data_IF_183433510587
#
_entry.id   IF_183433510587
#
_cell.length_a   1.000
_cell.length_b   1.000
_cell.length_c   1.000
_cell.angle_alpha   90.00
_cell.angle_beta   90.00
_cell.angle_gamma   90.00
#
_symmetry.space_group_name_H-M   'P 1'
#
loop_
_entity.id
_entity.type
_entity.pdbx_description
1 polymer ?
#
# COMPACT_ATOMS: atom_id res chain seq x y z
N UNK A 1 110.49 15.91 -82.82
CA UNK A 1 110.15 15.13 -83.97
C UNK A 1 109.44 13.82 -83.82
N UNK A 2 108.26 13.27 -84.95
CA UNK A 2 107.95 14.07 -86.28
C UNK A 2 106.11 14.20 -86.25
N UNK A 3 105.41 14.20 -86.82
CA UNK A 3 105.85 14.79 -88.43
C UNK A 3 104.54 15.69 -88.83
N UNK A 4 104.62 16.92 -89.93
CA UNK A 4 103.52 17.55 -90.33
C UNK A 4 103.63 17.10 -91.65
N UNK A 5 102.64 16.18 -92.09
CA UNK A 5 101.78 16.74 -93.36
C UNK A 5 100.82 18.26 -93.55
N UNK A 6 101.07 18.14 -95.04
CA UNK A 6 100.92 19.12 -96.16
C UNK A 6 99.39 19.53 -95.76
N UNK A 7 98.84 20.73 -96.59
CA UNK A 7 97.95 21.58 -96.68
C UNK A 7 97.05 21.87 -97.12
N UNK A 8 95.75 21.80 -97.06
CA UNK A 8 94.79 23.13 -98.03
C UNK A 8 94.77 24.49 -96.97
N UNK A 9 94.03 25.54 -97.46
CA UNK A 9 93.76 26.60 -96.75
C UNK A 9 92.51 26.61 -95.95
N UNK A 10 91.95 26.18 -96.67
CA UNK A 10 90.35 25.82 -95.93
C UNK A 10 90.63 25.16 -94.18
N UNK A 11 91.55 24.45 -94.43
CA UNK A 11 91.44 23.31 -92.74
C UNK A 11 92.39 24.42 -92.44
N UNK A 12 93.20 25.12 -92.07
CA UNK A 12 93.68 25.96 -91.17
C UNK A 12 92.59 27.05 -91.02
N UNK A 13 91.62 27.25 -91.39
CA UNK A 13 90.67 28.23 -91.35
C UNK A 13 89.83 27.60 -90.44
N UNK A 14 89.11 26.12 -90.63
CA UNK A 14 88.12 25.84 -89.73
C UNK A 14 88.90 24.95 -88.51
N UNK A 15 90.10 25.08 -88.14
CA UNK A 15 90.81 24.67 -87.09
C UNK A 15 91.07 25.97 -86.40
N UNK A 16 91.55 27.30 -86.34
CA UNK A 16 91.34 28.33 -86.25
C UNK A 16 90.01 29.12 -85.82
N UNK A 17 89.09 28.57 -86.52
CA UNK A 17 87.52 29.18 -85.84
C UNK A 17 87.27 27.74 -84.84
N UNK A 18 87.35 26.52 -84.83
CA UNK A 18 87.08 25.94 -84.18
C UNK A 18 87.95 25.75 -82.96
N UNK A 19 89.06 26.48 -82.73
CA UNK A 19 90.19 26.51 -81.84
C UNK A 19 89.41 27.69 -81.02
N UNK A 20 89.05 28.76 -81.65
CA UNK A 20 88.23 29.85 -81.18
C UNK A 20 86.80 30.14 -80.61
N UNK A 21 85.90 28.56 -80.92
CA UNK A 21 84.85 28.23 -81.07
C UNK A 21 85.28 27.50 -79.52
N UNK A 22 86.05 26.77 -79.36
CA UNK A 22 86.56 26.07 -77.79
C UNK A 22 86.81 27.65 -77.37
N UNK A 23 87.49 28.22 -77.40
CA UNK A 23 88.09 29.00 -76.53
C UNK A 23 86.61 29.74 -75.93
N UNK A 24 85.57 30.27 -77.08
CA UNK A 24 84.41 30.31 -76.69
C UNK A 24 83.95 30.04 -75.92
N UNK A 25 83.46 29.11 -75.85
CA UNK A 25 82.78 28.07 -75.08
C UNK A 25 83.40 27.64 -73.56
N UNK A 26 84.71 27.71 -73.59
CA UNK A 26 85.31 27.46 -72.22
C UNK A 26 85.14 28.52 -71.54
N UNK A 27 85.44 30.13 -72.04
CA UNK A 27 84.99 31.13 -71.68
C UNK A 27 83.51 31.51 -71.30
N UNK A 28 82.73 30.97 -72.14
CA UNK A 28 81.20 30.80 -71.47
C UNK A 28 80.80 30.11 -70.36
N UNK A 29 81.73 28.37 -70.56
CA UNK A 29 81.60 27.81 -69.36
C UNK A 29 82.41 28.21 -68.13
N UNK A 30 83.10 28.95 -67.74
CA UNK A 30 84.03 29.59 -67.07
C UNK A 30 82.73 30.21 -66.17
N UNK A 31 82.55 31.15 -67.22
CA UNK A 31 81.51 32.75 -67.17
C UNK A 31 79.93 31.93 -66.41
N UNK A 32 79.52 30.95 -66.76
CA UNK A 32 78.56 29.71 -66.21
C UNK A 32 78.72 29.41 -65.00
N UNK A 33 79.82 28.74 -64.38
CA UNK A 33 80.55 28.62 -63.54
C UNK A 33 80.45 29.49 -62.41
N UNK A 34 81.23 30.57 -62.75
CA UNK A 34 81.27 31.48 -61.70
C UNK A 34 79.76 32.10 -61.28
N UNK A 35 78.85 32.27 -62.27
CA UNK A 35 77.00 32.27 -62.34
C UNK A 35 76.83 30.87 -60.98
N UNK A 36 76.79 30.50 -61.67
CA UNK A 36 76.53 29.14 -60.39
C UNK A 36 77.26 29.01 -59.37
N UNK A 37 78.82 29.18 -59.03
CA UNK A 37 79.53 29.46 -57.85
C UNK A 37 78.51 30.61 -56.56
N UNK A 38 78.28 31.87 -57.50
CA UNK A 38 77.39 33.00 -57.35
C UNK A 38 76.50 32.88 -56.40
N UNK A 39 75.58 31.86 -57.15
CA UNK A 39 73.98 31.74 -56.81
C UNK A 39 73.57 30.71 -55.97
N UNK A 40 74.88 29.59 -55.91
CA UNK A 40 74.84 28.39 -55.01
C UNK A 40 74.91 28.92 -53.29
N UNK A 41 76.24 30.51 -53.80
CA UNK A 41 76.51 31.32 -52.20
C UNK A 41 75.70 32.14 -51.69
N UNK A 42 74.69 32.72 -52.64
CA UNK A 42 73.47 33.04 -52.70
C UNK A 42 72.38 32.18 -51.73
N UNK A 43 72.17 31.20 -52.21
CA UNK A 43 71.13 30.08 -51.68
C UNK A 43 71.66 29.30 -50.39
N UNK A 44 73.08 29.34 -50.34
CA UNK A 44 73.47 28.92 -48.73
C UNK A 44 73.50 30.06 -47.52
N UNK A 45 73.49 31.46 -47.84
CA UNK A 45 73.26 32.40 -47.37
C UNK A 45 71.97 32.75 -47.16
N UNK A 46 71.21 32.56 -47.81
CA UNK A 46 69.62 32.70 -48.03
C UNK A 46 68.90 31.34 -46.97
N UNK A 47 69.50 30.00 -47.09
CA UNK A 47 69.31 29.11 -46.21
C UNK A 47 69.40 29.87 -44.71
N UNK A 48 70.25 29.67 -44.79
CA UNK A 48 71.79 30.15 -43.31
C UNK A 48 70.90 31.55 -42.84
N UNK A 49 70.40 32.20 -43.74
CA UNK A 49 69.34 33.59 -43.40
C UNK A 49 68.07 33.44 -42.51
N UNK A 50 67.60 32.05 -43.51
CA UNK A 50 66.04 31.43 -43.13
C UNK A 50 65.69 31.08 -42.01
N UNK A 51 67.19 29.58 -41.48
CA UNK A 51 67.35 29.28 -40.58
C UNK A 51 67.61 30.23 -39.65
N UNK A 52 68.43 31.49 -39.35
CA UNK A 52 68.10 32.13 -38.37
C UNK A 52 67.10 32.64 -37.96
N UNK A 53 66.31 33.67 -39.36
CA UNK A 53 65.02 34.09 -38.92
C UNK A 53 63.75 32.81 -38.00
N UNK A 54 63.85 31.46 -38.47
CA UNK A 54 63.22 30.45 -38.23
C UNK A 54 63.52 30.30 -36.45
N UNK A 55 64.94 30.85 -35.97
CA UNK A 55 65.32 30.03 -34.87
C UNK A 55 64.77 31.42 -34.18
N UNK A 56 64.66 32.67 -34.57
CA UNK A 56 64.61 33.55 -34.00
C UNK A 56 63.03 34.04 -33.97
N UNK A 57 61.99 33.33 -34.86
CA UNK A 57 60.74 33.08 -34.81
C UNK A 57 60.35 32.37 -33.45
N UNK A 58 60.50 31.22 -33.61
CA UNK A 58 60.77 30.40 -32.84
C UNK A 58 60.70 30.67 -31.03
N UNK A 59 61.77 31.33 -31.12
CA UNK A 59 62.54 31.86 -29.49
C UNK A 59 61.31 33.10 -29.14
N UNK A 60 61.30 33.64 -30.10
CA UNK A 60 60.03 35.25 -30.35
C UNK A 60 58.48 34.81 -29.72
N UNK A 61 58.54 33.46 -30.47
CA UNK A 61 57.05 32.64 -29.67
C UNK A 61 57.02 32.02 -28.90
N UNK A 62 58.32 31.31 -28.18
CA UNK A 62 57.93 30.43 -26.73
C UNK A 62 58.25 32.12 -25.96
N UNK A 63 58.91 33.27 -26.39
CA UNK A 63 58.82 34.06 -24.97
C UNK A 63 57.63 34.68 -25.14
N UNK A 64 56.52 34.61 -25.99
CA UNK A 64 55.18 35.20 -26.02
C UNK A 64 54.45 34.14 -25.34
N UNK A 65 54.52 32.82 -25.90
CA UNK A 65 53.15 31.97 -25.62
C UNK A 65 53.89 30.92 -23.84
N UNK A 66 54.98 30.84 -23.48
CA UNK A 66 55.48 29.97 -22.49
C UNK A 66 54.85 30.72 -21.68
N UNK A 67 55.08 32.41 -21.45
CA UNK A 67 54.33 33.02 -20.18
C UNK A 67 52.97 32.78 -20.34
N UNK A 68 52.28 33.03 -21.39
CA UNK A 68 51.18 33.11 -21.31
C UNK A 68 50.29 31.71 -20.88
N UNK A 69 50.55 30.61 -21.29
CA UNK A 69 50.45 29.45 -20.78
C UNK A 69 51.10 28.82 -18.90
N UNK A 70 52.01 29.37 -18.91
CA UNK A 70 52.47 29.65 -17.71
C UNK A 70 51.01 30.24 -16.59
N UNK A 71 50.71 31.54 -16.94
CA UNK A 71 49.52 32.41 -16.34
C UNK A 71 48.49 31.52 -16.45
N UNK A 72 48.14 30.98 -17.75
CA UNK A 72 46.44 29.76 -17.68
C UNK A 72 46.53 28.81 -16.77
N UNK A 73 47.76 28.04 -16.88
CA UNK A 73 48.41 26.88 -15.92
C UNK A 73 48.29 27.54 -14.34
N UNK A 74 48.43 28.80 -14.13
CA UNK A 74 48.73 29.40 -12.77
C UNK A 74 47.44 29.82 -12.34
N UNK A 75 46.40 29.99 -13.20
CA UNK A 75 45.14 30.37 -13.30
C UNK A 75 44.13 28.74 -12.68
N UNK A 76 43.99 28.02 -13.62
CA UNK A 76 43.90 26.72 -13.41
C UNK A 76 44.29 26.02 -12.43
N UNK A 77 45.21 26.19 -11.68
CA UNK A 77 45.59 25.38 -10.74
C UNK A 77 45.08 26.08 -9.42
N UNK A 78 45.34 27.61 -9.29
CA UNK A 78 44.41 28.45 -8.26
C UNK A 78 42.86 28.18 -8.36
N UNK A 79 42.34 27.66 -9.53
CA UNK A 79 40.38 27.52 -9.42
C UNK A 79 40.49 26.03 -9.29
N UNK A 80 41.16 25.17 -9.34
CA UNK A 80 41.54 24.06 -8.92
C UNK A 80 41.41 23.79 -7.46
N UNK A 81 42.57 24.31 -6.90
CA UNK A 81 42.78 24.49 -5.53
C UNK A 81 41.71 25.17 -4.66
N UNK A 82 40.48 26.28 -5.30
CA UNK A 82 39.51 26.88 -4.59
C UNK A 82 38.27 26.02 -5.00
N UNK A 83 38.18 25.16 -5.94
CA UNK A 83 37.03 24.25 -6.22
C UNK A 83 37.39 23.20 -4.76
N UNK A 84 38.76 22.47 -4.59
CA UNK A 84 38.80 21.56 -3.76
C UNK A 84 38.45 22.18 -2.61
N UNK A 85 39.05 23.41 -1.71
CA UNK A 85 38.84 23.91 -0.74
C UNK A 85 37.19 23.81 -0.72
N UNK A 86 36.45 23.88 -1.43
CA UNK A 86 35.03 24.18 -1.12
C UNK A 86 34.35 22.87 -1.59
N UNK A 87 35.12 22.42 -1.74
CA UNK A 87 34.29 20.64 -1.72
C UNK A 87 34.81 19.86 -0.75
N UNK A 88 35.75 20.32 0.01
CA UNK A 88 36.44 19.91 1.17
C UNK A 88 35.63 20.10 2.15
N UNK A 89 35.20 21.40 2.51
CA UNK A 89 34.50 22.26 3.21
C UNK A 89 32.89 21.70 3.30
N UNK A 90 32.30 21.48 1.90
CA UNK A 90 31.07 20.92 1.60
C UNK A 90 31.21 19.24 2.08
N UNK A 91 32.12 18.83 1.83
CA UNK A 91 31.79 17.37 2.31
C UNK A 91 32.14 17.32 4.14
N UNK A 92 33.24 18.29 4.60
CA UNK A 92 33.25 18.56 6.27
C UNK A 92 31.72 18.57 6.71
N UNK A 93 31.26 19.81 5.80
CA UNK A 93 29.82 20.14 6.50
C UNK A 93 28.55 19.01 6.37
N UNK A 94 29.04 18.37 5.22
CA UNK A 94 27.92 17.17 5.77
C UNK A 94 28.19 15.70 6.11
N UNK A 95 29.15 15.72 6.69
CA UNK A 95 29.82 14.57 7.79
C UNK A 95 28.86 15.13 9.08
N UNK A 96 29.50 16.35 9.12
CA UNK A 96 28.98 16.90 11.04
C UNK A 96 27.50 16.59 11.00
N UNK A 97 26.45 17.04 10.03
CA UNK A 97 25.37 17.10 9.62
C UNK A 97 24.60 15.66 9.30
N UNK A 98 25.55 14.51 9.43
CA UNK A 98 25.10 13.49 9.12
C UNK A 98 25.63 12.75 10.70
N UNK A 99 26.57 13.21 11.11
CA UNK A 99 27.24 13.17 12.47
C UNK A 99 25.38 13.24 13.60
N UNK A 100 25.23 14.67 13.16
CA UNK A 100 23.86 14.86 14.03
C UNK A 100 22.94 14.35 13.70
N UNK A 101 21.97 13.70 12.32
CA UNK A 101 21.19 12.68 12.09
C UNK A 101 21.43 11.68 12.80
N UNK A 102 22.56 11.22 12.94
CA UNK A 102 22.91 10.33 13.25
C UNK A 102 22.65 10.19 15.11
N UNK A 103 23.19 10.86 15.65
CA UNK A 103 22.52 11.63 17.09
C UNK A 103 21.12 11.16 17.26
N UNK A 104 20.43 12.21 16.73
CA UNK A 104 18.88 12.51 16.85
C UNK A 104 17.88 11.26 16.45
N UNK A 105 18.45 10.17 15.30
CA UNK A 105 18.01 9.31 15.11
C UNK A 105 18.11 8.14 16.53
N UNK A 106 19.72 7.97 17.07
CA UNK A 106 19.61 7.07 18.16
C UNK A 106 18.68 7.62 19.43
N UNK A 107 18.58 9.13 20.08
CA UNK A 107 18.18 9.50 20.41
C UNK A 107 16.31 9.23 20.59
N UNK A 108 16.10 9.79 19.41
CA UNK A 108 14.67 9.40 19.18
C UNK A 108 14.37 8.07 19.32
N UNK A 109 15.28 6.84 19.03
CA UNK A 109 15.03 5.54 19.04
C UNK A 109 14.79 5.13 20.34
N UNK A 110 16.12 5.33 20.93
CA UNK A 110 15.98 5.62 22.65
C UNK A 110 14.94 5.86 23.56
N UNK A 111 14.23 7.25 23.07
CA UNK A 111 12.81 7.66 23.58
C UNK A 111 11.16 6.63 23.42
N UNK A 112 11.99 6.25 21.78
CA UNK A 112 11.04 5.52 21.44
C UNK A 112 10.92 3.95 22.14
N UNK A 113 11.65 3.30 22.18
CA UNK A 113 12.47 1.91 22.96
C UNK A 113 11.37 2.51 24.55
N UNK A 114 12.07 3.57 25.07
CA UNK A 114 11.78 3.84 26.70
C UNK A 114 10.08 3.94 26.85
N UNK A 115 9.00 4.65 25.68
CA UNK A 115 8.04 4.38 25.61
C UNK A 115 7.24 3.47 25.69
N UNK A 116 8.01 2.39 24.81
CA UNK A 116 7.36 1.19 25.03
C UNK A 116 7.34 0.45 25.98
N UNK A 117 8.66 0.83 26.73
CA UNK A 117 8.90 -0.03 27.87
C UNK A 117 8.06 0.17 29.03
N UNK A 118 7.71 1.61 29.03
CA UNK A 118 6.41 2.27 29.91
C UNK A 118 5.28 1.56 29.57
N UNK A 119 4.89 1.89 28.18
CA UNK A 119 3.44 1.04 28.12
C UNK A 119 4.05 -0.58 28.76
N UNK A 120 4.81 -1.57 27.96
CA UNK A 120 4.64 -2.56 28.78
C UNK A 120 4.37 -2.74 29.88
N UNK A 121 4.94 -1.79 30.74
CA UNK A 121 4.93 -2.01 31.99
C UNK A 121 3.52 -1.65 32.61
N UNK A 122 2.80 -0.43 32.09
CA UNK A 122 1.84 -0.29 32.56
C UNK A 122 0.28 -1.33 32.43
N UNK A 123 0.94 -2.09 31.30
CA UNK A 123 -0.22 -3.23 30.72
C UNK A 123 0.12 -4.26 31.71
N UNK A 124 1.41 -4.19 31.96
CA UNK A 124 1.49 -5.60 33.26
C UNK A 124 1.08 -5.21 34.39
N UNK A 125 1.25 -3.98 35.19
CA UNK A 125 0.29 -3.11 36.02
C UNK A 125 -1.16 -3.63 35.85
N UNK A 126 -1.83 -3.08 34.90
CA UNK A 126 -3.00 -3.34 34.54
C UNK A 126 -3.78 -5.16 34.38
N UNK A 127 -2.61 -5.42 34.12
CA UNK A 127 -2.94 -7.28 34.34
C UNK A 127 -2.88 -7.78 35.59
N UNK A 128 -1.75 -6.84 36.49
CA UNK A 128 -1.86 -7.58 37.72
C UNK A 128 -3.16 -7.04 38.45
N UNK A 129 -3.39 -6.02 38.29
CA UNK A 129 -4.89 -5.68 39.21
C UNK A 129 -5.60 -6.41 38.64
N UNK A 130 -5.98 -6.55 37.55
CA UNK A 130 -7.34 -7.57 37.10
C UNK A 130 -7.16 -8.94 37.45
N UNK A 131 -6.31 -9.52 37.82
CA UNK A 131 -6.03 -10.70 38.04
C UNK A 131 -6.39 -10.68 39.56
N UNK A 132 -5.67 -10.06 40.42
CA UNK A 132 -6.20 -9.44 41.39
C UNK A 132 -7.96 -9.22 42.03
N UNK A 133 -8.70 -8.66 41.17
CA UNK A 133 -9.73 -8.49 41.00
C UNK A 133 -10.43 -9.93 40.87
N UNK A 134 -9.72 -10.52 40.02
CA UNK A 134 -10.66 -11.64 39.55
C UNK A 134 -9.99 -12.69 40.52
N UNK A 135 -8.77 -12.86 41.78
CA UNK A 135 -9.03 -13.64 42.50
C UNK A 135 -9.93 -13.25 44.20
N UNK A 136 -10.31 -12.06 44.07
CA UNK A 136 -10.29 -11.11 44.99
C UNK A 136 -12.41 -11.74 44.48
N UNK A 137 -12.51 -12.32 43.38
CA UNK A 137 -14.22 -11.96 43.03
C UNK A 137 -14.27 -13.68 43.43
N UNK A 138 -13.37 -14.29 42.75
CA UNK A 138 -13.40 -16.05 43.38
C UNK A 138 -13.39 -16.19 44.87
N UNK A 139 -12.80 -15.77 45.56
CA UNK A 139 -12.32 -15.72 46.87
C UNK A 139 -13.88 -15.64 47.92
N UNK A 140 -14.48 -14.21 47.60
CA UNK A 140 -15.58 -13.89 47.57
C UNK A 140 -16.41 -14.67 47.65
N UNK A 141 -17.05 -15.42 45.97
CA UNK A 141 -17.68 -16.40 45.64
C UNK A 141 -17.70 -17.97 46.35
N UNK A 142 -16.31 -18.22 46.87
CA UNK A 142 -16.22 -19.63 47.24
C UNK A 142 -16.58 -19.34 48.68
N UNK A 143 -16.30 -17.93 49.73
CA UNK A 143 -16.59 -18.12 50.94
C UNK A 143 -18.16 -17.38 51.14
N UNK A 144 -19.02 -17.41 49.54
CA UNK A 144 -19.95 -17.41 49.92
C UNK A 144 -21.01 -18.43 50.15
N UNK A 145 -20.24 -19.34 48.87
CA UNK A 145 -20.77 -21.00 48.87
C UNK A 145 -20.61 -21.68 50.09
N UNK A 146 -19.26 -21.30 50.42
CA UNK A 146 -19.26 -21.93 51.92
C UNK A 146 -20.21 -22.00 53.38
N UNK A 147 -20.19 -20.81 53.05
CA UNK A 147 -21.05 -20.28 54.11
C UNK A 147 -22.87 -20.45 53.84
N UNK A 148 -22.83 -20.36 52.56
CA UNK A 148 -24.40 -21.42 52.35
C UNK A 148 -24.19 -23.04 52.42
N UNK A 149 -22.99 -23.68 52.14
CA UNK A 149 -23.38 -25.06 52.64
C UNK A 149 -23.34 -25.28 54.08
N UNK A 150 -22.28 -24.42 55.20
CA UNK A 150 -22.34 -24.54 56.35
C UNK A 150 -24.10 -24.29 56.53
N UNK A 151 -24.89 -23.69 56.36
CA UNK A 151 -25.88 -22.81 56.84
C UNK A 151 -26.72 -24.43 56.15
N UNK A 152 -26.64 -25.00 55.32
CA UNK A 152 -27.26 -25.88 54.76
C UNK A 152 -27.77 -27.08 55.58
N UNK A 153 -25.67 -27.85 55.89
CA UNK A 153 -25.57 -28.38 57.12
C UNK A 153 -26.42 -28.53 58.28
N UNK A 154 -26.02 -27.32 58.69
CA UNK A 154 -26.93 -26.86 60.00
C UNK A 154 -28.22 -26.91 59.92
N UNK A 155 -29.26 -26.18 58.95
CA UNK A 155 -30.66 -26.32 58.83
C UNK A 155 -30.92 -28.57 58.83
N UNK A 156 -30.21 -29.06 57.83
CA UNK A 156 -30.31 -30.47 58.22
C UNK A 156 -29.86 -31.40 59.47
N UNK A 157 -28.98 -30.78 59.97
CA UNK A 157 -28.86 -31.15 62.00
C UNK A 157 -30.29 -31.14 62.43
N UNK A 158 -30.56 -30.00 62.57
CA UNK A 158 -31.28 -28.98 63.15
C UNK A 158 -32.55 -29.81 62.79
N UNK A 159 -32.61 -29.88 61.68
CA UNK A 159 -34.20 -30.85 61.04
C UNK A 159 -34.17 -32.62 61.55
N UNK A 160 -33.08 -32.97 61.64
CA UNK A 160 -32.64 -34.37 62.29
C UNK A 160 -32.64 -34.38 63.64
N UNK A 161 -32.64 -33.68 64.02
CA UNK A 161 -32.48 -33.52 65.81
C UNK A 161 -33.96 -33.17 66.37
N UNK A 162 -34.88 -32.72 65.65
CA UNK A 162 -36.40 -32.31 65.62
C UNK A 162 -36.61 -33.30 65.39
N UNK A 163 -36.52 -34.32 64.52
CA UNK A 163 -37.20 -35.62 64.38
C UNK A 163 -36.64 -36.57 64.97
N UNK A 164 -35.68 -36.71 65.59
CA UNK A 164 -34.83 -37.13 66.73
C UNK A 164 -35.98 -37.40 68.01
N UNK A 165 -35.81 -35.98 68.43
CA UNK A 165 -36.93 -35.69 69.66
C UNK A 165 -38.25 -36.05 69.28
N UNK A 166 -38.76 -35.84 68.36
CA UNK A 166 -40.35 -36.57 68.27
C UNK A 166 -40.46 -37.74 67.91
N UNK A 167 -39.55 -38.11 67.55
CA UNK A 167 -40.05 -40.14 67.42
C UNK A 167 -39.43 -40.76 68.91
N UNK A 168 -38.46 -39.69 69.78
CA UNK A 168 -38.43 -40.05 71.37
C UNK A 168 -39.66 -39.91 71.99
N UNK A 169 -40.45 -38.89 71.50
CA UNK A 169 -41.44 -38.49 72.20
C UNK A 169 -42.85 -39.68 72.17
N UNK A 170 -43.15 -40.04 70.73
CA UNK A 170 -44.03 -40.64 70.18
C UNK A 170 -43.59 -42.11 70.89
N UNK A 171 -42.61 -42.43 71.04
CA UNK A 171 -42.01 -43.73 71.63
C UNK A 171 -42.34 -43.80 72.87
N UNK A 172 -42.21 -42.92 73.76
CA UNK A 172 -42.39 -42.55 75.07
C UNK A 172 -43.84 -42.77 75.29
N UNK A 173 -44.99 -42.16 74.59
CA UNK A 173 -45.92 -42.10 74.47
C UNK A 173 -46.92 -43.22 74.35
N UNK A 174 -46.49 -44.13 72.96
CA UNK A 174 -46.63 -45.76 73.04
C UNK A 174 -46.36 -46.61 74.01
N UNK A 175 -44.99 -46.25 74.84
CA UNK A 175 -44.66 -47.43 75.99
C UNK A 175 -45.81 -46.66 77.45
N UNK A 176 -46.15 -45.51 77.69
CA UNK A 176 -46.81 -45.69 78.45
C UNK A 176 -48.55 -46.35 78.08
N UNK A 177 -49.13 -45.77 76.77
CA UNK A 177 -50.07 -46.28 76.22
C UNK A 177 -50.26 -47.89 76.32
N UNK A 178 -48.96 -48.83 76.04
CA UNK A 178 -48.92 -49.82 76.45
C UNK A 178 -49.06 -50.30 77.90
N UNK A 179 -48.27 -49.92 78.56
CA UNK A 179 -48.78 -49.83 80.19
C UNK A 179 -49.96 -50.06 80.39
N UNK A 180 -50.75 -48.40 79.96
CA UNK A 180 -52.15 -48.41 80.84
C UNK A 180 -52.67 -49.76 79.88
N UNK A 181 -53.16 -50.19 78.61
CA UNK A 181 -53.53 -50.79 78.09
C UNK A 181 -53.49 -52.61 79.06
N UNK A 182 -52.00 -52.66 79.34
CA UNK A 182 -51.26 -53.96 80.04
C UNK A 182 -52.30 -54.00 81.93
N UNK A 183 -52.10 -53.19 82.25
CA UNK A 183 -52.83 -52.70 83.89
C UNK A 183 -54.29 -52.80 83.52
N UNK A 184 -54.92 -52.49 83.00
CA UNK A 184 -56.30 -52.42 82.56
C UNK A 184 -56.51 -53.88 82.14
N UNK A 185 -55.95 -54.34 81.29
CA UNK A 185 -56.38 -56.09 81.66
C UNK A 185 -55.98 -56.89 82.25
N UNK A 186 -54.99 -56.17 82.91
CA UNK A 186 -54.71 -57.33 84.42
C UNK A 186 -55.72 -56.91 85.46
N UNK A 187 -55.95 -55.58 85.79
CA UNK A 187 -57.39 -55.27 86.27
C UNK A 187 -58.98 -56.22 85.59
N UNK A 188 -58.70 -56.52 84.37
CA UNK A 188 -60.14 -57.29 84.27
C UNK A 188 -60.19 -58.69 84.29
N UNK A 189 -58.77 -59.07 84.19
CA UNK A 189 -58.41 -60.34 84.67
C UNK A 189 -58.74 -60.76 86.20
N UNK A 190 -58.56 -59.50 86.90
CA UNK A 190 -58.49 -59.95 88.31
C UNK A 190 -60.06 -59.79 88.78
N UNK A 191 -60.88 -59.14 87.86
CA UNK A 191 -62.59 -59.07 87.60
C UNK A 191 -62.73 -60.51 87.84
N UNK A 192 -62.75 -60.56 86.48
CA UNK A 192 -63.12 -62.09 86.05
C UNK A 192 -62.85 -63.09 86.43
N UNK A 193 -61.56 -62.87 87.82
CA UNK A 193 -61.41 -63.87 88.87
C UNK A 193 -61.90 -63.94 89.85
N UNK A 194 -62.43 -62.88 90.32
CA UNK A 194 -62.87 -62.59 91.33
C UNK A 194 -64.51 -63.31 90.95
N UNK A 195 -65.36 -62.71 89.92
CA UNK A 195 -66.63 -63.14 89.21
C UNK A 195 -66.78 -65.06 89.49
N UNK A 196 -65.41 -65.71 88.97
CA UNK A 196 -65.38 -67.07 88.49
C UNK A 196 -65.02 -67.64 90.20
N UNK A 197 -64.75 -66.95 91.21
CA UNK A 197 -65.20 -67.58 92.26
C UNK A 197 -66.03 -67.45 93.17
N UNK A 198 -66.84 -66.49 92.55
CA UNK A 198 -68.30 -66.16 92.83
C UNK A 198 -69.03 -67.07 92.35
N UNK A 199 -68.90 -67.43 90.61
CA UNK A 199 -69.60 -68.49 90.78
C UNK A 199 -69.45 -69.70 90.61
N UNK A 200 -68.27 -70.06 91.25
CA UNK A 200 -67.63 -71.17 91.61
C UNK A 200 -69.01 -71.37 92.98
N UNK A 201 -68.75 -70.36 93.67
CA UNK A 201 -69.74 -70.60 94.94
C UNK A 201 -71.56 -70.94 94.70
N UNK A 202 -71.71 -70.08 93.50
CA UNK A 202 -72.98 -70.61 93.28
C UNK A 202 -73.00 -71.68 92.45
N UNK A 203 -72.09 -72.29 91.90
CA UNK A 203 -72.19 -73.30 90.96
C UNK A 203 -72.21 -74.65 92.02
N UNK A 204 -71.48 -74.86 93.21
CA UNK A 204 -71.68 -75.81 94.31
C UNK A 204 -72.99 -75.60 95.01
N UNK A 205 -73.52 -74.60 94.94
CA UNK A 205 -75.00 -74.42 95.30
C UNK A 205 -76.12 -75.23 94.26
N UNK A 206 -75.59 -74.73 92.79
CA UNK A 206 -76.43 -75.16 91.60
C UNK A 206 -75.83 -76.57 91.14
N UNK A 207 -74.59 -77.25 91.35
CA UNK A 207 -75.02 -78.60 91.08
C UNK A 207 -75.62 -79.47 92.31
N UNK A 208 -75.89 -79.30 93.48
CA UNK A 208 -76.78 -79.95 94.26
C UNK A 208 -78.08 -79.52 93.41
N UNK A 209 -78.57 -78.73 93.07
CA UNK A 209 -79.91 -78.23 92.53
C UNK A 209 -79.74 -79.31 90.54
N UNK A 210 -78.41 -79.17 90.33
CA UNK A 210 -78.38 -79.66 88.85
C UNK A 210 -78.37 -81.50 88.63
N UNK A 211 -78.30 -82.13 89.73
CA UNK A 211 -78.14 -83.34 89.52
C UNK A 211 -79.20 -83.67 89.54
N UNK A 212 -80.49 -83.02 90.01
CA UNK A 212 -81.92 -83.06 90.49
C UNK A 212 -82.76 -82.91 88.82
N UNK A 213 -81.94 -81.86 88.22
CA UNK A 213 -82.21 -81.48 86.82
C UNK A 213 -81.68 -82.01 85.56
N UNK A 214 -80.44 -82.58 85.74
CA UNK A 214 -79.57 -83.42 84.61
C UNK A 214 -80.37 -84.11 84.32
N UNK A 215 -81.07 -85.36 85.00
CA UNK A 215 -81.97 -86.18 84.62
C UNK A 215 -83.29 -85.90 84.05
N UNK A 216 -83.65 -84.25 83.86
CA UNK A 216 -84.72 -83.91 83.27
C UNK A 216 -84.98 -83.46 81.64
N UNK A 217 -83.21 -83.03 81.83
CA UNK A 217 -82.35 -82.32 80.38
C UNK A 217 -82.27 -83.06 79.56
N UNK A 218 -81.34 -84.60 79.71
CA UNK A 218 -81.19 -85.23 78.40
C UNK A 218 -81.81 -85.85 77.84
N UNK A 219 -83.24 -85.90 78.32
CA UNK A 219 -84.39 -86.00 77.65
C UNK A 219 -84.91 -85.24 76.32
N UNK A 220 -84.36 -83.92 76.87
CA UNK A 220 -84.67 -83.02 75.87
C UNK A 220 -83.51 -82.79 74.80
N UNK A 221 -82.33 -82.72 75.25
CA UNK A 221 -81.59 -82.96 74.02
C UNK A 221 -81.23 -83.61 73.08
N UNK A 222 -81.58 -84.85 73.30
CA UNK A 222 -81.73 -85.72 71.88
C UNK A 222 -83.15 -85.21 70.80
N UNK A 223 -83.71 -84.07 70.75
CA UNK A 223 -84.98 -83.82 69.76
C UNK A 223 -84.38 -82.16 69.43
N UNK A 224 -83.18 -81.53 70.20
CA UNK A 224 -83.13 -80.32 69.33
C UNK A 224 -81.53 -80.48 68.49
N UNK A 225 -80.93 -81.70 68.52
CA UNK A 225 -79.70 -82.25 67.75
C UNK A 225 -79.62 -82.24 66.47
N UNK A 226 -81.02 -82.86 66.17
CA UNK A 226 -81.84 -83.04 64.50
C UNK A 226 -82.36 -81.53 64.10
N UNK A 227 -82.60 -80.35 64.53
CA UNK A 227 -82.94 -79.40 64.05
C UNK A 227 -81.85 -78.25 63.74
N UNK A 228 -80.51 -78.43 64.41
CA UNK A 228 -79.08 -77.30 63.53
C UNK A 228 -78.70 -78.12 62.72
N UNK A 229 -78.60 -79.68 62.55
CA UNK A 229 -78.07 -80.31 61.52
C UNK A 229 -78.33 -79.41 60.01
N UNK A 230 -79.43 -79.44 59.70
CA UNK A 230 -80.16 -78.50 58.48
C UNK A 230 -79.91 -77.24 58.23
N UNK A 231 -79.87 -76.70 59.04
CA UNK A 231 -79.96 -75.08 58.68
C UNK A 231 -78.55 -74.78 58.47
N UNK A 232 -77.30 -75.27 59.16
CA UNK A 232 -75.81 -75.41 58.53
C UNK A 232 -75.28 -75.64 57.56
N UNK A 233 -75.96 -76.50 56.52
CA UNK A 233 -76.05 -77.33 55.27
C UNK A 233 -76.39 -76.30 54.13
N UNK A 234 -77.55 -75.45 54.75
CA UNK A 234 -77.91 -74.59 53.85
C UNK A 234 -76.98 -73.16 53.93
N UNK A 235 -76.23 -72.84 54.44
CA UNK A 235 -75.61 -71.58 54.52
C UNK A 235 -74.20 -71.85 54.21
N UNK A 236 -74.04 -73.17 54.15
CA UNK A 236 -72.85 -73.57 53.05
C UNK A 236 -72.50 -73.83 51.68
N UNK A 237 -74.05 -73.65 51.03
CA UNK A 237 -74.37 -74.23 49.54
C UNK A 237 -74.16 -72.60 49.17
N UNK A 238 -75.11 -71.28 50.13
CA UNK A 238 -74.80 -69.80 49.55
C UNK A 238 -73.79 -69.35 49.20
N UNK A 239 -72.54 -69.82 50.55
CA UNK A 239 -71.34 -69.38 50.50
C UNK A 239 -70.57 -69.98 49.31
N UNK A 240 -70.93 -71.40 48.69
CA UNK A 240 -70.21 -71.59 47.91
C UNK A 240 -70.35 -71.02 46.35
N UNK A 241 -71.88 -70.34 46.23
CA UNK A 241 -72.09 -69.96 45.04
C UNK A 241 -71.66 -68.46 44.81
N UNK A 242 -71.39 -68.07 45.90
CA UNK A 242 -70.77 -66.76 45.83
C UNK A 242 -69.22 -66.64 45.60
N UNK A 243 -68.58 -67.63 46.23
CA UNK A 243 -67.18 -68.05 45.58
C UNK A 243 -67.03 -68.43 44.46
N UNK A 244 -67.67 -69.08 43.43
CA UNK A 244 -68.19 -69.85 42.05
C UNK A 244 -68.04 -68.51 41.25
N UNK A 245 -68.98 -67.18 42.16
CA UNK A 245 -68.82 -66.01 40.82
C UNK A 245 -68.09 -65.07 41.12
N UNK A 246 -66.89 -65.05 41.95
CA UNK A 246 -66.23 -64.14 42.38
C UNK A 246 -64.32 -64.46 41.80
N UNK A 247 -64.58 -66.43 41.85
CA UNK A 247 -63.45 -66.58 40.66
C UNK A 247 -63.81 -66.34 39.57
N UNK A 248 -64.63 -66.59 38.63
CA UNK A 248 -65.14 -65.99 37.57
C UNK A 248 -64.64 -65.14 37.14
N UNK A 249 -65.05 -64.22 38.03
CA UNK A 249 -64.44 -62.80 37.90
C UNK A 249 -63.10 -62.19 37.62
N UNK A 250 -62.41 -63.17 38.24
CA UNK A 250 -61.18 -62.94 38.51
C UNK A 250 -60.58 -63.50 37.03
N UNK A 251 -60.70 -64.46 37.09
CA UNK A 251 -60.21 -65.14 35.52
C UNK A 251 -60.55 -64.29 34.56
N UNK A 252 -61.75 -63.76 34.40
CA UNK A 252 -61.96 -62.60 33.57
C UNK A 252 -60.92 -61.25 33.30
N UNK A 253 -60.78 -61.26 34.62
CA UNK A 253 -59.89 -59.48 34.95
C UNK A 253 -58.26 -60.40 34.90
N UNK A 254 -58.10 -61.61 34.84
CA UNK A 254 -56.65 -61.89 34.06
C UNK A 254 -56.88 -61.40 33.23
N UNK A 255 -57.44 -61.96 32.18
CA UNK A 255 -57.27 -62.29 30.60
C UNK A 255 -57.16 -60.61 30.19
N UNK A 256 -57.98 -59.53 30.95
CA UNK A 256 -57.55 -58.27 30.26
C UNK A 256 -56.46 -57.81 30.79
N UNK A 257 -56.16 -58.05 31.89
CA UNK A 257 -54.60 -57.11 32.38
C UNK A 257 -53.50 -58.32 31.46
N UNK A 258 -53.91 -59.41 31.34
CA UNK A 258 -52.30 -60.06 30.05
C UNK A 258 -52.96 -58.89 29.02
N UNK A 259 -54.45 -58.92 28.37
CA UNK A 259 -54.01 -58.00 26.64
C UNK A 259 -53.73 -56.55 27.11
N UNK A 260 -53.44 -55.58 28.37
CA UNK A 260 -53.43 -54.67 28.15
C UNK A 260 -51.70 -54.88 28.30
N UNK A 261 -51.02 -55.62 29.25
CA UNK A 261 -49.82 -55.99 29.28
C UNK A 261 -49.28 -55.99 28.02
N UNK A 262 -49.57 -57.35 26.78
CA UNK A 262 -49.15 -57.16 25.66
C UNK A 262 -49.64 -56.05 24.77
N UNK A 263 -50.64 -54.79 24.87
CA UNK A 263 -50.73 -53.67 24.23
C UNK A 263 -49.63 -52.84 24.64
N UNK A 264 -49.63 -52.92 25.94
CA UNK A 264 -48.41 -51.57 26.57
C UNK A 264 -46.80 -52.30 25.75
N UNK A 265 -46.38 -53.18 25.85
CA UNK A 265 -45.54 -53.97 25.40
C UNK A 265 -45.25 -53.33 23.70
N UNK A 266 -46.27 -53.61 22.95
CA UNK A 266 -46.17 -53.21 22.15
C UNK A 266 -46.12 -51.55 21.44
N UNK A 267 -46.93 -50.81 22.57
CA UNK A 267 -46.81 -49.17 22.31
C UNK A 267 -45.26 -49.01 22.46
N UNK A 268 -44.97 -49.77 23.70
CA UNK A 268 -43.52 -49.50 24.29
C UNK A 268 -42.20 -49.36 23.12
N UNK A 269 -42.34 -50.59 22.69
CA UNK A 269 -41.60 -51.02 21.10
C UNK A 269 -41.80 -50.14 19.93
N UNK A 270 -43.13 -49.65 19.74
CA UNK A 270 -43.45 -48.62 18.69
C UNK A 270 -43.00 -47.36 18.83
N UNK A 271 -43.05 -46.41 20.24
CA UNK A 271 -42.38 -45.61 20.67
C UNK A 271 -40.86 -45.92 20.62
N UNK A 272 -40.04 -46.88 21.14
CA UNK A 272 -38.53 -47.19 21.10
C UNK A 272 -38.34 -46.79 19.55
N UNK A 273 -39.20 -47.40 18.69
CA UNK A 273 -38.63 -47.33 16.87
C UNK A 273 -38.66 -45.78 16.39
N UNK A 274 -39.88 -45.25 17.27
CA UNK A 274 -40.08 -43.98 16.88
C UNK A 274 -39.53 -42.87 16.51
N UNK A 275 -38.50 -43.29 18.44
CA UNK A 275 -37.05 -42.21 18.81
C UNK A 275 -36.15 -42.85 18.10
N UNK A 276 -35.83 -43.85 17.93
CA UNK A 276 -35.02 -44.48 16.86
C UNK A 276 -34.53 -43.64 15.75
N UNK A 277 -35.98 -43.95 15.10
CA UNK A 277 -35.86 -42.96 13.98
C UNK A 277 -36.11 -41.50 13.66
N UNK A 278 -36.59 -40.65 15.00
CA UNK A 278 -36.75 -39.81 15.08
C UNK A 278 -35.20 -38.84 15.05
N UNK A 279 -34.33 -39.35 16.26
CA UNK A 279 -32.85 -39.55 16.16
C UNK A 279 -32.08 -39.28 14.92
N UNK A 280 -32.37 -40.22 14.68
CA UNK A 280 -31.59 -40.55 13.16
C UNK A 280 -31.60 -39.49 11.96
N UNK A 281 -32.71 -39.40 12.06
CA UNK A 281 -33.50 -37.77 11.32
C UNK A 281 -32.70 -36.44 11.81
N UNK A 282 -32.75 -36.10 12.99
CA UNK A 282 -32.45 -35.26 14.09
C UNK A 282 -30.74 -34.91 13.60
N UNK A 283 -29.98 -36.32 13.94
CA UNK A 283 -28.97 -36.33 13.68
C UNK A 283 -28.33 -35.83 11.50
N UNK A 284 -28.72 -36.53 10.86
CA UNK A 284 -28.80 -36.26 9.62
C UNK A 284 -29.01 -34.98 9.42
N UNK A 285 -29.93 -34.46 9.74
CA UNK A 285 -29.89 -32.35 9.60
C UNK A 285 -29.42 -31.54 10.24
N UNK A 286 -28.73 -32.08 11.41
CA UNK A 286 -27.97 -31.78 12.12
C UNK A 286 -26.24 -31.66 11.20
N UNK A 287 -26.42 -32.80 11.16
CA UNK A 287 -25.20 -33.05 9.82
C UNK A 287 -25.13 -31.94 8.46
N UNK A 288 -26.02 -32.15 7.74
CA UNK A 288 -26.63 -30.90 6.69
C UNK A 288 -26.46 -29.78 6.66
N UNK A 289 -26.97 -29.13 8.08
CA UNK A 289 -26.84 -27.99 8.95
C UNK A 289 -25.32 -28.10 9.00
N UNK A 290 -24.42 -28.40 9.58
CA UNK A 290 -23.25 -27.87 9.53
C UNK A 290 -22.30 -27.58 8.25
N UNK A 291 -22.96 -28.43 7.50
CA UNK A 291 -22.17 -28.81 6.27
C UNK A 291 -22.70 -27.56 5.80
N UNK A 292 -23.75 -27.53 5.42
CA UNK A 292 -24.26 -25.90 4.81
C UNK A 292 -23.65 -24.54 5.36
N UNK A 293 -23.70 -24.73 7.05
CA UNK A 293 -22.58 -23.56 7.61
C UNK A 293 -21.37 -23.74 7.62
N UNK A 294 -20.67 -24.78 7.30
CA UNK A 294 -19.13 -24.43 6.65
C UNK A 294 -18.80 -24.23 5.31
N UNK A 295 -19.84 -24.58 4.14
CA UNK A 295 -19.71 -24.47 3.09
C UNK A 295 -20.40 -22.52 2.79
N UNK A 296 -21.35 -21.81 3.86
CA UNK A 296 -21.24 -20.60 3.57
C UNK A 296 -20.32 -19.83 4.49
N UNK A 297 -19.65 -19.93 4.98
CA UNK A 297 -18.16 -19.87 6.23
C UNK A 297 -17.12 -19.58 4.98
N UNK A 298 -16.67 -20.91 3.85
CA UNK A 298 -15.63 -20.78 2.78
C UNK A 298 -16.23 -19.64 2.29
N UNK A 299 -17.40 -20.15 1.57
CA UNK A 299 -17.73 -19.09 0.47
C UNK A 299 -17.49 -17.25 0.68
N UNK A 300 -17.97 -17.09 2.30
CA UNK A 300 -17.93 -15.82 3.04
C UNK A 300 -16.76 -15.38 3.12
N UNK A 301 -15.74 -16.31 3.07
CA UNK A 301 -13.91 -16.09 3.43
C UNK A 301 -13.79 -15.56 1.91
N UNK A 302 -14.03 -16.28 0.67
CA UNK A 302 -13.43 -16.02 -0.85
C UNK A 302 -14.31 -15.00 -1.11
N UNK A 303 -15.75 -14.41 -0.80
CA UNK A 303 -16.56 -13.29 -0.98
C UNK A 303 -15.49 -12.18 -0.53
N UNK A 304 -15.09 -11.95 0.98
CA UNK A 304 -14.01 -11.44 1.22
C UNK A 304 -12.70 -10.80 0.67
N UNK A 305 -12.53 -12.13 0.42
CA UNK A 305 -11.01 -12.32 -0.06
C UNK A 305 -11.23 -11.32 -1.63
N UNK A 306 -12.61 -11.81 -2.36
CA UNK A 306 -12.20 -11.04 -3.86
C UNK A 306 -12.87 -9.68 -3.83
N UNK A 307 -13.56 -9.53 -2.89
CA UNK A 307 -13.54 -7.75 -2.32
C UNK A 307 -12.54 -7.37 -2.10
N UNK A 308 -12.00 -7.89 -1.39
CA UNK A 308 -10.54 -6.95 -1.06
C UNK A 308 -9.08 -6.86 -2.27
N UNK A 309 -9.56 -7.74 -3.25
CA UNK A 309 -8.64 -8.07 -4.38
C UNK A 309 -9.36 -6.75 -5.38
N UNK A 310 -10.90 -6.59 -5.29
CA UNK A 310 -11.66 -5.69 -6.40
C UNK A 310 -11.24 -4.43 -5.49
N UNK A 311 -10.98 -4.27 -4.64
CA UNK A 311 -11.13 -2.63 -3.98
C UNK A 311 -9.56 -1.85 -4.65
N UNK A 312 -8.65 -3.21 -4.50
CA UNK A 312 -7.33 -3.21 -4.28
C UNK A 312 -7.28 -2.38 -6.25
N UNK A 313 -7.79 -3.65 -7.10
CA UNK A 313 -8.17 -2.73 -8.33
C UNK A 313 -8.46 -1.97 -9.15
N UNK A 314 -9.40 -1.44 -8.08
CA UNK A 314 -10.21 -0.05 -8.01
C UNK A 314 -9.30 0.92 -7.68
N UNK A 315 -8.65 0.71 -6.68
CA UNK A 315 -7.59 1.90 -6.58
C UNK A 315 -6.47 1.77 -7.23
N UNK A 316 -5.93 0.79 -7.52
CA UNK A 316 -5.30 0.91 -8.83
C UNK A 316 -5.40 1.81 -10.21
N UNK A 317 -6.71 1.20 -10.45
CA UNK A 317 -7.81 1.87 -12.15
C UNK A 317 -7.55 3.15 -11.90
N UNK A 318 -7.77 3.82 -10.77
CA UNK A 318 -8.72 4.89 -10.43
C UNK A 318 -7.11 5.61 -10.50
N UNK A 319 -5.72 5.36 -9.42
CA UNK A 319 -4.44 6.27 -9.48
C UNK A 319 -3.98 6.07 -11.18
N UNK A 320 -4.01 5.23 -11.43
CA UNK A 320 -3.21 4.88 -12.63
C UNK A 320 -4.61 5.96 -13.93
N UNK A 321 -5.75 5.83 -13.95
CA UNK A 321 -6.54 6.73 -14.42
C UNK A 321 -6.34 8.54 -14.08
N UNK A 322 -6.15 8.79 -12.58
CA UNK A 322 -6.10 9.79 -12.47
C UNK A 322 -3.98 10.49 -13.07
N UNK A 323 -3.83 9.76 -13.18
CA UNK A 323 -2.41 10.25 -13.65
C UNK A 323 -2.22 10.19 -14.94
N UNK A 324 -2.91 9.25 -15.66
CA UNK A 324 -3.11 9.08 -17.10
C UNK A 324 -3.88 10.80 -17.54
N UNK A 325 -5.18 11.29 -16.90
CA UNK A 325 -5.44 12.28 -17.07
C UNK A 325 -5.15 13.74 -16.55
N UNK A 326 -3.64 13.64 -15.67
CA UNK A 326 -3.30 14.98 -15.22
C UNK A 326 -1.99 15.00 -16.20
N UNK A 327 -1.11 13.53 -17.09
CA UNK A 327 -0.63 13.86 -18.22
C UNK A 327 -1.73 14.18 -19.76
N UNK A 328 -3.04 14.11 -19.69
CA UNK A 328 -3.52 14.57 -21.04
C UNK A 328 -3.52 15.85 -20.84
N UNK A 329 -3.74 16.43 -19.07
CA UNK A 329 -4.22 17.88 -19.13
C UNK A 329 -3.17 18.96 -18.98
N UNK A 330 -1.91 17.74 -19.00
CA UNK A 330 -0.41 18.90 -19.10
C UNK A 330 -0.53 18.82 -20.46
N UNK A 331 -0.68 18.31 -21.38
CA UNK A 331 -0.68 17.71 -23.22
C UNK A 331 -1.30 19.22 -22.87
N UNK A 332 -2.58 18.65 -23.18
CA UNK A 332 -3.47 19.93 -23.42
C UNK A 332 -3.44 21.06 -22.93
N UNK A 333 -3.05 21.13 -22.03
CA UNK A 333 -2.00 22.70 -21.20
C UNK A 333 -1.37 23.39 -22.31
N UNK A 334 -0.27 22.36 -22.86
CA UNK A 334 0.94 22.71 -23.75
C UNK A 334 0.66 22.89 -25.01
N UNK A 335 -0.38 22.74 -25.21
CA UNK A 335 -1.72 22.68 -26.79
C UNK A 335 -1.97 23.60 -26.92
N UNK A 336 -2.88 23.97 -25.70
CA UNK A 336 -3.39 25.41 -26.22
C UNK A 336 -2.73 26.50 -25.75
N UNK A 337 -1.58 26.25 -24.90
CA UNK A 337 -0.46 27.46 -25.19
C UNK A 337 0.18 27.82 -26.64
N UNK A 338 0.28 26.84 -27.01
CA UNK A 338 1.40 26.31 -28.81
C UNK A 338 0.14 27.35 -29.62
N UNK A 339 -1.29 27.06 -29.46
CA UNK A 339 -2.34 27.89 -30.23
C UNK A 339 -2.49 29.07 -29.61
N UNK A 340 -2.15 29.63 -28.48
CA UNK A 340 -2.49 30.85 -27.98
C UNK A 340 -1.17 31.55 -28.37
N UNK A 341 -0.09 30.73 -28.31
CA UNK A 341 1.19 31.98 -29.03
C UNK A 341 0.84 31.60 -30.71
N UNK A 342 0.22 30.78 -31.34
CA UNK A 342 0.43 30.93 -32.98
C UNK A 342 -0.83 32.26 -33.20
N UNK A 343 -1.84 31.88 -32.11
CA UNK A 343 -3.03 33.09 -32.55
C UNK A 343 -2.08 34.52 -32.20
N UNK A 344 -1.55 34.26 -31.16
CA UNK A 344 -0.85 35.97 -31.17
C UNK A 344 0.22 36.22 -32.19
N UNK A 345 0.74 35.57 -32.81
CA UNK A 345 2.08 35.94 -33.60
C UNK A 345 0.76 35.85 -34.75
N UNK A 346 0.11 35.21 -35.47
CA UNK A 346 -0.62 35.75 -36.33
C UNK A 346 -1.77 36.50 -36.75
N UNK A 347 -1.39 37.56 -35.13
CA UNK A 347 -1.68 39.39 -35.43
C UNK A 347 -0.70 39.73 -36.01
N UNK A 348 0.84 39.69 -35.97
CA UNK A 348 1.46 40.21 -37.05
C UNK A 348 1.79 39.50 -38.22
N UNK A 349 0.94 38.71 -38.41
CA UNK A 349 1.04 37.97 -40.09
C UNK A 349 0.71 39.25 -41.16
N UNK A 350 1.08 39.58 -42.03
CA UNK A 350 0.77 39.91 -42.91
C UNK A 350 -0.58 39.42 -43.91
N UNK A 351 -1.43 40.15 -44.86
CA UNK A 351 -2.14 39.94 -45.32
C UNK A 351 -1.89 38.49 -46.22
N UNK A 352 -1.06 38.61 -47.12
CA UNK A 352 -0.29 37.79 -47.85
C UNK A 352 -0.08 36.63 -47.25
N UNK A 353 0.42 36.21 -45.83
CA UNK A 353 1.33 35.73 -45.43
C UNK A 353 -0.10 34.48 -44.53
N UNK A 354 -1.23 35.79 -44.37
CA UNK A 354 -2.55 34.75 -43.91
C UNK A 354 -3.36 33.56 -44.86
N UNK A 355 -3.20 34.82 -46.34
CA UNK A 355 -3.82 33.67 -47.51
C UNK A 355 -2.84 32.23 -47.95
N UNK A 356 -1.68 32.82 -47.87
CA UNK A 356 -0.48 31.50 -48.17
C UNK A 356 0.42 31.34 -47.08
N UNK A 357 -0.21 30.92 -46.43
CA UNK A 357 0.90 30.45 -44.80
C UNK A 357 2.23 29.42 -45.32
N UNK A 358 2.44 28.65 -46.36
CA UNK A 358 3.26 27.53 -46.70
C UNK A 358 3.95 28.07 -48.61
N UNK A 359 4.72 27.83 -48.76
CA UNK A 359 5.25 27.94 -50.41
C UNK A 359 4.55 26.39 -50.77
N UNK A 360 4.57 26.81 -51.96
CA UNK A 360 3.41 25.84 -52.96
C UNK A 360 5.06 25.01 -52.78
N UNK A 361 4.34 23.60 -52.83
CA UNK A 361 5.84 22.41 -53.24
C UNK A 361 5.95 22.72 -54.82
N UNK A 362 7.18 22.53 -55.13
CA UNK A 362 8.03 22.55 -56.75
C UNK A 362 7.01 21.56 -56.96
N UNK A 363 7.00 20.69 -58.24
CA UNK A 363 6.37 20.14 -58.62
C UNK A 363 8.11 19.13 -58.79
N UNK A 364 8.01 17.74 -57.72
CA UNK A 364 9.16 17.21 -57.88
C UNK A 364 9.16 15.98 -58.84
N UNK A 365 9.70 16.29 -59.51
CA UNK A 365 9.89 15.20 -60.85
C UNK A 365 9.84 13.93 -60.20
N UNK A 366 8.45 13.20 -60.72
CA UNK A 366 8.21 11.72 -60.78
C UNK A 366 9.57 11.16 -61.22
N UNK A 367 10.48 10.77 -60.27
CA UNK A 367 11.11 9.63 -60.92
C UNK A 367 11.85 9.00 -59.35
N UNK A 368 11.46 7.66 -59.21
CA UNK A 368 11.87 6.35 -57.63
C UNK A 368 11.64 6.74 -56.87
N UNK A 369 10.99 6.25 -55.94
CA UNK A 369 10.92 5.81 -54.75
C UNK A 369 10.00 4.25 -54.73
N UNK A 370 10.51 3.12 -55.09
CA UNK A 370 9.76 2.10 -54.40
C UNK A 370 10.92 1.95 -53.66
N UNK A 371 10.74 1.47 -52.43
CA UNK A 371 11.46 1.24 -50.90
C UNK A 371 10.55 0.63 -49.87
N UNK A 372 10.48 -0.80 -50.09
CA UNK A 372 10.73 -2.10 -49.64
C UNK A 372 9.72 -1.45 -47.81
N UNK A 373 8.07 -2.35 -48.19
CA UNK A 373 7.72 -2.64 -47.25
C UNK A 373 8.13 -3.99 -46.59
N UNK A 374 9.27 -3.52 -45.58
CA UNK A 374 9.45 -4.97 -44.59
C UNK A 374 10.78 -4.65 -43.78
N UNK A 375 10.70 -3.56 -42.73
CA UNK A 375 11.71 -3.41 -41.77
C UNK A 375 10.33 -3.41 -40.14
N UNK A 376 11.00 -4.05 -39.24
CA UNK A 376 10.35 -3.76 -37.91
C UNK A 376 10.60 -2.58 -36.96
N UNK A 377 9.28 -2.26 -36.58
CA UNK A 377 9.04 -1.31 -36.21
C UNK A 377 10.21 -1.09 -35.02
N UNK A 378 11.21 -0.03 -34.96
CA UNK A 378 11.95 0.06 -34.16
C UNK A 378 11.77 1.84 -33.63
N UNK A 379 11.13 1.70 -32.41
CA UNK A 379 11.11 2.83 -31.52
C UNK A 379 11.95 4.61 -32.19
N UNK A 380 12.46 4.42 -32.67
CA UNK A 380 13.97 5.49 -33.06
C UNK A 380 13.44 6.33 -34.00
N UNK A 381 12.91 5.91 -35.18
CA UNK A 381 12.71 6.66 -35.90
C UNK A 381 11.55 7.94 -35.83
N UNK A 382 10.83 7.76 -35.14
CA UNK A 382 9.51 8.46 -34.51
C UNK A 382 10.14 10.43 -34.24
N UNK A 383 11.49 9.84 -33.79
CA UNK A 383 12.14 11.54 -33.34
C UNK A 383 12.39 12.29 -34.87
N UNK A 384 13.11 11.24 -36.13
CA UNK A 384 13.76 11.61 -37.01
C UNK A 384 12.37 12.39 -38.27
N UNK A 385 11.27 11.82 -38.29
CA UNK A 385 10.17 12.11 -38.91
C UNK A 385 9.18 13.44 -38.34
N UNK A 386 9.06 13.68 -36.83
CA UNK A 386 8.72 14.74 -36.21
C UNK A 386 10.02 16.19 -36.91
N UNK A 387 10.65 16.21 -37.37
CA UNK A 387 11.45 17.25 -38.04
C UNK A 387 11.28 17.30 -39.38
N UNK A 388 10.91 16.12 -40.35
CA UNK A 388 10.00 16.69 -41.51
C UNK A 388 8.70 17.13 -41.07
N UNK A 389 7.98 16.62 -40.64
CA UNK A 389 6.30 17.53 -40.47
C UNK A 389 6.50 18.31 -40.02
N UNK A 390 7.49 19.17 -39.64
CA UNK A 390 7.62 20.71 -39.18
C UNK A 390 8.55 21.81 -40.42
N UNK A 391 9.21 21.39 -41.14
CA UNK A 391 9.82 21.98 -42.54
C UNK A 391 9.09 22.94 -43.24
N UNK A 392 7.88 22.57 -43.41
CA UNK A 392 7.02 24.14 -43.59
C UNK A 392 6.43 24.90 -42.64
N UNK A 393 6.95 24.64 -41.51
CA UNK A 393 6.51 25.46 -40.81
C UNK A 393 8.20 26.60 -40.46
N UNK A 394 9.56 25.36 -40.86
CA UNK A 394 10.83 26.23 -40.44
C UNK A 394 10.77 26.97 -41.73
N UNK A 395 10.46 26.54 -43.25
CA UNK A 395 10.43 27.49 -44.33
C UNK A 395 10.04 28.86 -44.11
N UNK A 396 8.67 28.53 -43.63
CA UNK A 396 7.81 29.71 -43.29
C UNK A 396 8.49 30.72 -42.52
N UNK A 397 9.05 30.61 -41.44
CA UNK A 397 9.92 30.70 -40.21
C UNK A 397 11.16 31.61 -41.32
N UNK A 398 12.04 31.07 -42.06
CA UNK A 398 12.76 31.57 -42.70
C UNK A 398 12.50 32.62 -43.70
N UNK A 399 11.19 32.54 -44.22
CA UNK A 399 11.31 33.29 -45.41
C UNK A 399 10.91 34.29 -44.76
N UNK A 400 10.11 34.58 -43.27
CA UNK A 400 10.08 35.93 -42.33
C UNK A 400 11.43 36.45 -41.71
N UNK A 401 12.40 35.72 -41.86
CA UNK A 401 13.72 35.86 -41.06
C UNK A 401 14.53 36.79 -42.78
N UNK A 402 14.19 36.10 -43.85
CA UNK A 402 14.42 37.01 -45.24
C UNK A 402 14.21 38.46 -45.37
N UNK A 403 13.14 38.28 -44.78
CA UNK A 403 12.11 39.88 -45.25
C UNK A 403 12.34 40.32 -43.96
N UNK A 404 12.47 40.22 -42.56
CA UNK A 404 13.39 41.04 -41.20
C UNK A 404 14.97 41.79 -41.95
N UNK A 405 15.61 40.33 -43.01
CA UNK A 405 16.98 41.02 -42.59
C UNK A 405 17.06 42.20 -44.11
N UNK A 406 15.74 41.87 -44.82
CA UNK A 406 15.84 42.93 -46.08
C UNK A 406 15.45 44.85 -45.69
N UNK A 407 14.85 44.13 -44.78
CA UNK A 407 13.64 45.58 -43.83
C UNK A 407 15.23 46.09 -42.92
N UNK A 408 15.92 45.43 -42.33
CA UNK A 408 16.79 45.53 -41.52
C UNK A 408 17.82 46.58 -42.13
N UNK A 409 18.39 45.99 -43.58
CA UNK A 409 19.56 46.53 -44.54
C UNK A 409 18.46 47.63 -44.93
N UNK A 410 17.32 47.88 -45.69
CA UNK A 410 17.13 48.93 -46.02
C UNK A 410 16.84 50.26 -45.09
N UNK A 411 16.32 49.76 -43.60
CA UNK A 411 16.62 50.89 -42.32
C UNK A 411 17.69 51.57 -42.01
N UNK A 412 18.43 50.22 -42.39
CA UNK A 412 20.00 50.89 -42.15
C UNK A 412 20.62 51.73 -43.14
N UNK A 413 20.24 51.30 -44.07
CA UNK A 413 20.49 52.25 -45.65
C UNK A 413 20.09 53.64 -45.29
N UNK A 414 18.94 53.88 -44.71
CA UNK A 414 18.09 55.21 -44.54
C UNK A 414 18.87 55.88 -43.71
N UNK A 415 19.18 55.23 -42.25
CA UNK A 415 19.60 55.96 -41.44
C UNK A 415 20.92 56.39 -41.96
N UNK A 416 21.44 55.40 -43.03
CA UNK A 416 22.83 56.37 -43.25
C UNK A 416 22.58 57.57 -44.17
N UNK A 417 21.47 57.43 -45.12
CA UNK A 417 20.93 58.53 -46.02
C UNK A 417 20.67 59.38 -45.34
N UNK A 418 19.97 59.08 -44.48
CA UNK A 418 19.52 60.53 -43.54
C UNK A 418 20.81 60.91 -42.76
N UNK A 419 21.64 60.36 -42.47
CA UNK A 419 23.01 61.36 -41.95
C UNK A 419 23.62 61.99 -42.96
N UNK A 420 23.56 61.32 -44.10
CA UNK A 420 24.35 62.15 -45.23
C UNK A 420 23.49 63.66 -45.19
N UNK A 421 22.27 63.31 -44.98
CA UNK A 421 20.94 64.78 -45.68
C UNK A 421 21.43 65.43 -44.61
N UNK A 422 21.50 65.17 -43.38
CA UNK A 422 21.73 66.02 -42.34
C UNK A 422 22.61 67.00 -42.40
N UNK A 423 24.21 66.14 -42.64
CA UNK A 423 25.30 66.80 -42.91
C UNK A 423 25.27 67.59 -43.69
N UNK A 424 23.99 67.36 -45.21
CA UNK A 424 24.37 68.36 -46.06
C UNK A 424 23.86 69.35 -46.01
N UNK A 425 22.45 69.39 -45.58
CA UNK A 425 21.49 70.57 -44.88
C UNK A 425 22.31 71.33 -44.32
N UNK A 426 23.27 70.75 -43.05
CA UNK A 426 23.63 71.56 -42.04
C UNK A 426 25.34 72.34 -42.89
N UNK A 427 25.27 71.84 -43.96
CA UNK A 427 26.55 71.99 -44.95
C UNK A 427 25.53 73.54 -45.45
N UNK A 428 24.55 73.50 -46.01
CA UNK A 428 24.14 73.96 -47.19
C UNK A 428 23.25 75.49 -45.77
N UNK A 429 22.75 75.01 -44.63
CA UNK A 429 22.78 76.26 -43.62
C UNK A 429 24.32 77.09 -43.29
N UNK A 430 25.30 76.24 -43.30
CA UNK A 430 26.72 77.07 -43.17
C UNK A 430 26.88 78.10 -44.54
N UNK A 431 26.61 77.77 -45.52
CA UNK A 431 26.25 78.35 -47.21
C UNK A 431 25.31 79.18 -47.33
N UNK A 432 24.24 79.08 -46.93
CA UNK A 432 22.96 80.20 -46.96
C UNK A 432 23.17 80.94 -46.21
N UNK A 433 24.07 80.84 -45.01
CA UNK A 433 24.72 82.06 -44.18
C UNK A 433 25.88 82.37 -44.97
N UNK A 434 25.18 83.28 -45.76
CA UNK A 434 26.13 85.23 -46.38
C UNK A 434 26.65 85.53 -45.17
N UNK A 435 28.11 85.73 -44.80
CA UNK A 435 28.71 86.48 -44.18
C UNK A 435 28.39 88.22 -44.19
N UNK A 436 27.80 88.67 -43.15
CA UNK A 436 27.87 89.85 -42.66
C UNK A 436 27.01 91.09 -42.64
N UNK A 437 26.64 90.58 -40.90
CA UNK A 437 26.96 91.48 -40.15
C UNK A 437 27.37 90.84 -38.93
N UNK A 438 28.00 91.27 -38.52
CA UNK A 438 28.97 91.34 -37.48
C UNK A 438 28.64 91.57 -35.87
N UNK A 439 28.64 90.96 -35.33
CA UNK A 439 29.26 91.09 -33.60
C UNK A 439 28.05 91.57 -32.79
N UNK A 440 27.36 90.73 -31.78
CA UNK A 440 27.55 91.43 -30.21
C UNK A 440 27.82 90.24 -29.54
N UNK A 441 28.55 90.17 -28.75
CA UNK A 441 29.94 89.51 -27.75
C UNK A 441 28.88 88.31 -26.54
N UNK A 442 29.68 87.51 -26.21
CA UNK A 442 29.74 86.65 -24.91
C UNK A 442 28.63 86.85 -23.89
N UNK A 443 27.99 85.73 -23.74
CA UNK A 443 28.08 85.25 -22.61
C UNK A 443 27.41 83.69 -22.32
N UNK A 444 28.13 82.67 -21.96
CA UNK A 444 27.68 81.79 -21.15
C UNK A 444 27.21 82.30 -19.98
N UNK A 445 25.74 82.15 -19.17
CA UNK A 445 25.62 80.33 -18.79
C UNK A 445 24.26 79.73 -18.98
N UNK A 446 23.92 78.65 -18.63
CA UNK A 446 23.00 78.05 -18.20
C UNK A 446 21.19 78.28 -19.04
N UNK A 447 20.67 76.84 -18.85
CA UNK A 447 19.91 76.36 -18.70
C UNK A 447 19.06 75.17 -19.19
N UNK A 448 18.30 74.37 -18.72
CA UNK A 448 17.28 73.58 -18.68
C UNK A 448 16.61 72.86 -20.13
N UNK A 449 16.05 71.87 -20.62
CA UNK A 449 14.83 71.02 -21.33
C UNK A 449 15.22 70.88 -22.65
N UNK A 450 14.89 69.84 -23.28
CA UNK A 450 13.37 70.09 -23.64
C UNK A 450 12.74 68.40 -22.73
N UNK A 451 11.35 68.83 -22.69
CA UNK A 451 10.28 68.07 -21.47
C UNK A 451 10.01 66.51 -23.26
N UNK A 452 9.90 65.41 -22.33
CA UNK A 452 9.37 64.48 -22.95
C UNK A 452 8.46 64.62 -24.12
N UNK A 453 8.84 63.44 -24.96
CA UNK A 453 8.00 62.53 -26.05
C UNK A 453 8.77 61.09 -26.14
N UNK A 454 8.99 60.01 -25.73
CA UNK A 454 7.63 59.14 -25.42
C UNK A 454 8.37 57.73 -24.98
N UNK A 455 8.26 57.09 -23.75
CA UNK A 455 7.84 55.47 -23.68
C UNK A 455 8.33 54.64 -24.27
N UNK A 456 9.95 54.85 -25.27
CA UNK A 456 10.29 53.53 -25.42
C UNK A 456 11.70 53.15 -24.78
N UNK A 457 12.52 54.22 -23.97
CA UNK A 457 13.62 53.45 -23.08
C UNK A 457 13.37 52.91 -21.54
N UNK A 458 11.62 52.85 -21.08
CA UNK A 458 10.99 52.32 -19.68
C UNK A 458 10.95 50.55 -20.08
N UNK A 459 10.74 49.75 -21.41
CA UNK A 459 10.56 48.82 -21.70
C UNK A 459 11.67 47.74 -21.74
N UNK A 460 13.02 48.59 -22.18
CA UNK A 460 14.16 48.16 -22.53
C UNK A 460 15.22 47.93 -21.45
N UNK A 461 14.76 47.63 -20.25
CA UNK A 461 15.45 47.93 -18.58
C UNK A 461 14.52 46.41 -18.03
N UNK A 462 13.73 45.86 -18.54
CA UNK A 462 12.94 44.74 -18.19
C UNK A 462 13.58 43.47 -18.92
N UNK A 463 14.64 43.62 -19.59
CA UNK A 463 15.15 42.82 -20.35
C UNK A 463 16.67 42.29 -19.91
N UNK A 464 17.27 43.21 -19.09
CA UNK A 464 18.52 42.82 -18.55
C UNK A 464 18.31 42.45 -17.14
N UNK A 465 17.72 40.96 -16.89
CA UNK A 465 17.95 40.12 -15.88
C UNK A 465 18.07 38.87 -16.45
N UNK A 466 19.11 38.38 -16.60
CA UNK A 466 19.53 36.96 -16.60
C UNK A 466 20.94 36.55 -16.60
N UNK A 467 21.84 37.09 -15.74
CA UNK A 467 22.99 36.84 -15.99
C UNK A 467 23.11 35.43 -15.02
N UNK A 468 23.04 34.36 -15.46
CA UNK A 468 23.54 33.07 -14.98
C UNK A 468 24.34 32.84 -13.92
N UNK A 469 25.20 32.98 -12.74
CA UNK A 469 25.79 32.82 -12.30
C UNK A 469 26.51 31.32 -12.48
N UNK A 470 27.75 31.17 -13.07
CA UNK A 470 28.00 29.86 -13.21
C UNK A 470 29.24 29.83 -12.14
#
# INVERSE_FOLDING_TARGET
MPPKPQLTEEEKIALKKEKKLQKKLEKERKQKQIKVDYLTREIKYGQLTVSRHEKNWRRMLIDITLPRMREDLQFAWHNFERVVDTKDFTISLLMDELGEAEEQYLMNFRQHCDNIDLLIRRFRDRLDDLKDDYEDSLNKLQAACEEEQNVYQQTISDGEDYLKMMIYGLDQDMREYEKKVRSTYLSRIDEDQRDYNDIIQTLRMDLENALTNLWNKSKKFVKDFEKQTAQRKQNYLALLEQDNAVQAQIRQNLRRMAKNANLLKNLREENTELIRSRTEKLNSYDNERLYLANCFGTLKKILKEDVGIDDQNISLVTILSNDIMDFLNKIGGKGERILKLSAVCRKFETKEEKVLPFPLPEPKNVVDAEADDNEPLSLENDTFNAVAELDLFWQRVAQKDASRYSLNEEREFLIRENDILKRRLHKYCQCVSCPGTLTVEEKQPTTRGPVSVSDGNFEMRKYKCFDFNL
#
